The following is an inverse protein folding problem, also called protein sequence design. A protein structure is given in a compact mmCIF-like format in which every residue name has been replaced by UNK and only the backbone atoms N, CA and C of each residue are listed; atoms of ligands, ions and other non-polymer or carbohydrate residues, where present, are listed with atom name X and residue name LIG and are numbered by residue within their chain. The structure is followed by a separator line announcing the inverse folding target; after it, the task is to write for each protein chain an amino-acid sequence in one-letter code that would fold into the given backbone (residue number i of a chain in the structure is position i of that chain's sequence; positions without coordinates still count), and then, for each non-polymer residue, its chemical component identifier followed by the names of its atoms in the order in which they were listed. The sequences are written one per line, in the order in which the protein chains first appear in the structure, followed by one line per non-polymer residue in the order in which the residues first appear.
data_IF_106257055217
#
_entry.id   IF_106257055217
#
_cell.length_a   1.000
_cell.length_b   1.000
_cell.length_c   1.000
_cell.angle_alpha   90.00
_cell.angle_beta   90.00
_cell.angle_gamma   90.00
#
_symmetry.space_group_name_H-M   'P 1'
#
loop_
_entity.id
_entity.type
_entity.pdbx_description
1 polymer ?
#
# COMPACT_ATOMS: atom_id res chain seq x y z
N UNK A 1 -22.67 -27.82 8.22
CA UNK A 1 -22.89 -26.44 9.18
C UNK A 1 -21.13 -25.63 9.54
N UNK A 2 -20.25 -26.28 8.11
CA UNK A 2 -19.02 -25.35 7.91
C UNK A 2 -18.96 -24.24 6.94
N UNK A 3 -19.48 -23.62 6.68
CA UNK A 3 -19.57 -23.09 5.52
C UNK A 3 -19.84 -21.13 5.88
N UNK A 4 -20.28 -21.38 7.24
CA UNK A 4 -20.75 -20.07 7.79
C UNK A 4 -19.73 -19.09 8.78
N UNK A 5 -18.45 -20.13 8.81
CA UNK A 5 -17.52 -19.58 10.18
C UNK A 5 -16.37 -18.68 9.03
N UNK A 6 -15.91 -19.10 7.94
CA UNK A 6 -15.48 -18.61 6.89
C UNK A 6 -15.75 -16.89 6.35
N UNK A 7 -17.29 -16.72 6.58
CA UNK A 7 -17.84 -15.89 6.16
C UNK A 7 -17.76 -14.80 7.56
N UNK A 8 -18.08 -15.06 8.89
CA UNK A 8 -18.01 -14.37 9.83
C UNK A 8 -16.66 -13.72 9.99
N UNK A 9 -15.41 -14.25 9.66
CA UNK A 9 -14.12 -13.55 10.11
C UNK A 9 -13.50 -12.39 8.73
N UNK A 10 -14.44 -12.66 7.79
CA UNK A 10 -14.54 -11.37 6.50
C UNK A 10 -15.31 -10.07 6.88
N UNK A 11 -16.09 -10.30 7.89
CA UNK A 11 -17.15 -9.38 8.58
C UNK A 11 -16.83 -8.17 9.22
N UNK A 12 -15.45 -8.40 9.88
CA UNK A 12 -15.09 -7.37 10.50
C UNK A 12 -13.94 -6.59 10.23
N UNK A 13 -13.61 -6.45 9.18
CA UNK A 13 -12.87 -5.12 8.66
C UNK A 13 -13.09 -4.28 8.33
N UNK A 14 -12.75 -2.99 8.98
CA UNK A 14 -13.67 -1.73 8.77
C UNK A 14 -14.22 -1.85 7.72
N UNK A 15 -15.70 -1.10 7.76
CA UNK A 15 -16.57 -0.84 6.64
C UNK A 15 -15.60 0.25 6.32
N UNK A 16 -15.72 0.80 4.51
CA UNK A 16 -15.31 1.91 4.04
C UNK A 16 -15.91 3.17 4.81
N UNK A 17 -15.62 4.33 5.19
CA UNK A 17 -16.17 5.37 5.43
C UNK A 17 -17.16 5.74 4.49
N UNK A 18 -17.89 6.35 4.74
CA UNK A 18 -18.76 6.84 3.96
C UNK A 18 -18.17 8.55 3.52
N UNK A 19 -17.98 9.14 4.43
CA UNK A 19 -16.90 10.36 4.77
C UNK A 19 -15.83 10.55 4.81
N UNK A 20 -15.48 11.95 4.77
CA UNK A 20 -14.09 12.04 4.63
C UNK A 20 -13.95 11.96 6.64
N UNK A 21 -13.34 10.68 6.31
CA UNK A 21 -13.01 10.51 8.32
C UNK A 21 -11.31 10.42 8.62
N UNK A 22 -10.94 11.44 9.38
CA UNK A 22 -9.83 12.24 9.28
C UNK A 22 -9.41 11.07 10.99
N UNK A 23 -8.47 10.19 11.18
CA UNK A 23 -8.05 9.28 12.17
C UNK A 23 -7.01 9.79 12.56
N UNK A 24 -6.05 9.12 13.75
CA UNK A 24 -4.90 9.93 14.19
C UNK A 24 -3.85 9.32 13.16
N UNK A 25 -3.07 10.57 12.69
CA UNK A 25 -1.73 10.32 11.45
C UNK A 25 -0.37 11.24 11.96
N UNK A 26 0.11 10.63 11.66
CA UNK A 26 1.96 11.88 12.02
C UNK A 26 1.62 12.92 10.77
N UNK A 27 2.71 13.41 10.57
CA UNK A 27 3.17 14.62 9.98
C UNK A 27 3.63 13.96 8.19
N UNK A 28 3.27 15.15 7.42
CA UNK A 28 3.63 14.62 5.74
C UNK A 28 5.64 14.47 6.16
N UNK A 29 5.91 13.37 5.53
CA UNK A 29 7.54 13.17 5.57
C UNK A 29 7.79 13.45 4.03
N UNK A 30 8.93 14.01 3.67
CA UNK A 30 9.23 14.37 1.92
C UNK A 30 10.40 13.23 1.89
N UNK A 31 10.50 12.01 0.86
CA UNK A 31 11.27 10.92 0.80
C UNK A 31 12.23 11.47 -0.41
N UNK A 32 11.81 12.20 -1.09
CA UNK A 32 12.67 12.49 -2.26
C UNK A 32 11.80 13.80 -3.02
N UNK A 33 12.18 14.38 -4.06
CA UNK A 33 12.02 15.37 -4.51
C UNK A 33 10.55 15.11 -5.38
N UNK A 34 10.13 13.91 -5.61
CA UNK A 34 9.10 13.08 -6.19
C UNK A 34 8.05 12.60 -5.35
N UNK A 35 8.73 12.14 -3.97
CA UNK A 35 7.58 11.34 -3.05
C UNK A 35 7.68 12.28 -1.60
N UNK A 36 6.42 12.28 -1.72
CA UNK A 36 5.72 12.81 0.27
C UNK A 36 5.01 10.97 0.78
N UNK A 37 5.37 11.18 2.02
CA UNK A 37 4.78 10.24 2.34
C UNK A 37 3.77 10.14 3.94
N UNK A 38 2.98 9.72 4.46
CA UNK A 38 2.35 9.73 5.60
C UNK A 38 1.63 8.31 6.44
N UNK A 39 1.74 8.30 7.60
CA UNK A 39 1.55 7.22 8.11
C UNK A 39 0.58 7.47 9.38
N UNK A 40 -0.67 6.84 9.16
CA UNK A 40 -1.73 6.80 10.13
C UNK A 40 -1.95 5.42 10.78
N UNK A 41 -2.51 5.58 11.95
CA UNK A 41 -3.06 4.17 12.58
C UNK A 41 -4.94 4.26 12.39
N UNK A 42 -4.54 2.62 12.57
CA UNK A 42 -6.20 2.17 12.62
C UNK A 42 -6.36 1.41 13.41
N UNK A 43 -7.29 1.83 13.90
CA UNK A 43 -7.49 1.09 15.89
C UNK A 43 -8.37 0.04 15.43
N UNK A 44 -8.17 -1.19 15.63
CA UNK A 44 -8.84 -2.28 15.50
C UNK A 44 -9.00 -2.83 17.40
N UNK A 45 -9.91 -3.64 17.34
CA UNK A 45 -10.35 -4.17 19.03
C UNK A 45 -9.23 -4.47 19.69
N UNK A 46 -8.36 -5.38 19.27
CA UNK A 46 -6.88 -5.65 19.93
C UNK A 46 -5.71 -5.51 19.55
N UNK A 47 -5.75 -4.52 18.70
CA UNK A 47 -4.27 -3.74 17.97
C UNK A 47 -4.61 -2.38 17.50
N UNK A 48 -3.15 -1.94 17.45
CA UNK A 48 -2.94 -0.75 16.59
C UNK A 48 -1.97 -0.73 15.15
N UNK A 49 -2.54 -1.04 14.40
CA UNK A 49 -2.44 -1.15 12.66
C UNK A 49 -1.44 0.41 11.91
N UNK A 50 -0.41 0.30 11.95
CA UNK A 50 -0.11 1.36 11.22
C UNK A 50 -0.26 1.10 9.81
N UNK A 51 -0.58 2.39 9.11
CA UNK A 51 -0.84 2.19 7.34
C UNK A 51 -0.20 3.52 6.67
N UNK A 52 0.31 3.83 5.93
CA UNK A 52 1.06 4.34 5.36
C UNK A 52 0.44 5.16 3.76
N UNK A 53 0.11 6.05 3.31
CA UNK A 53 -0.15 6.77 1.98
C UNK A 53 0.85 7.20 1.62
N UNK A 54 0.84 6.99 0.44
CA UNK A 54 2.23 7.66 -0.30
C UNK A 54 2.28 8.36 -1.43
N UNK A 55 2.44 9.17 -1.67
CA UNK A 55 1.83 10.76 -2.56
C UNK A 55 2.81 10.88 -3.73
N UNK A 56 2.88 10.49 -4.91
CA UNK A 56 4.16 10.71 -6.24
C UNK A 56 3.44 12.07 -6.79
N UNK A 57 4.87 12.72 -6.81
CA UNK A 57 4.64 14.01 -8.00
C UNK A 57 5.15 13.19 -9.28
N UNK A 58 4.40 13.34 -10.36
CA UNK A 58 4.67 13.05 -11.58
C UNK A 58 5.38 14.37 -12.10
N UNK A 59 6.11 14.20 -13.59
CA UNK A 59 7.05 15.21 -14.46
C UNK A 59 5.74 16.35 -15.13
N UNK A 60 4.59 16.08 -15.16
CA UNK A 60 3.27 16.88 -15.32
C UNK A 60 3.21 17.51 -14.30
N UNK A 61 3.10 17.74 -12.96
CA UNK A 61 2.48 18.09 -11.73
C UNK A 61 1.35 17.69 -11.32
N UNK A 62 1.16 16.02 -11.72
CA UNK A 62 -0.33 15.23 -11.20
C UNK A 62 0.17 14.68 -10.33
N UNK A 63 -0.49 14.50 -9.40
CA UNK A 63 -0.49 13.58 -8.18
C UNK A 63 -1.02 12.31 -8.23
N UNK A 64 -0.39 10.98 -7.91
CA UNK A 64 -0.57 10.11 -7.93
C UNK A 64 -0.45 9.34 -6.65
N UNK A 65 -1.54 9.22 -5.76
CA UNK A 65 -2.18 9.10 -4.28
C UNK A 65 -2.44 7.37 -4.20
N UNK A 66 -0.94 6.53 -3.22
CA UNK A 66 -1.30 5.07 -3.82
C UNK A 66 -2.09 5.20 -1.76
N UNK A 67 -2.58 4.25 -1.23
CA UNK A 67 -3.11 4.03 -0.19
C UNK A 67 -3.76 4.94 0.56
N UNK A 68 -4.62 5.62 -0.06
CA UNK A 68 -5.27 6.46 0.66
C UNK A 68 -5.45 6.62 2.25
N UNK A 69 -5.17 7.82 2.45
CA UNK A 69 -5.55 8.02 3.67
C UNK A 69 -6.33 9.86 3.89
N UNK A 70 -7.41 9.71 4.74
CA UNK A 70 -7.82 10.84 4.76
C UNK A 70 -7.33 11.78 5.94
N UNK A 71 -6.51 12.80 5.55
CA UNK A 71 -5.98 13.52 6.42
C UNK A 71 -6.36 15.10 6.90
N UNK A 72 -5.76 15.99 7.74
CA UNK A 72 -6.50 16.87 8.53
C UNK A 72 -6.43 17.92 7.02
N UNK A 73 -7.38 18.68 6.80
CA UNK A 73 -7.28 19.82 5.84
C UNK A 73 -5.87 21.12 5.53
N UNK A 74 -5.39 21.19 6.63
CA UNK A 74 -3.97 21.75 6.46
C UNK A 74 -3.18 20.41 6.02
N UNK A 75 -2.88 19.55 6.22
CA UNK A 75 -1.94 18.61 5.68
C UNK A 75 -2.51 18.42 4.00
N UNK A 76 -3.89 18.18 3.89
CA UNK A 76 -4.35 18.04 2.16
C UNK A 76 -3.96 19.42 1.55
N UNK A 77 -4.36 20.74 2.17
CA UNK A 77 -3.43 21.74 1.41
C UNK A 77 -2.04 21.70 1.25
N UNK A 78 -0.89 21.36 1.70
CA UNK A 78 0.29 21.02 1.57
C UNK A 78 0.75 19.67 0.31
N UNK A 79 -0.09 18.84 0.58
CA UNK A 79 -0.20 17.71 -0.60
C UNK A 79 -0.45 18.78 -1.96
N UNK A 80 -1.98 19.07 -1.77
CA UNK A 80 -2.23 20.19 -2.94
C UNK A 80 -1.40 20.83 -3.23
N UNK A 81 -0.58 21.53 -2.72
CA UNK A 81 0.28 22.86 -3.37
C UNK A 81 1.60 21.70 -4.01
N UNK A 82 1.63 20.80 -3.73
CA UNK A 82 3.18 19.81 -4.80
C UNK A 82 2.33 19.98 -6.42
N UNK A 83 0.97 19.91 -6.30
CA UNK A 83 0.04 19.46 -7.83
C UNK A 83 -1.55 18.51 -7.43
N UNK A 84 -2.08 18.78 -8.96
CA UNK A 84 -3.10 18.18 -8.56
C UNK A 84 -3.28 16.58 -8.42
N UNK A 85 -4.16 15.99 -7.71
CA UNK A 85 -4.55 14.63 -7.58
C UNK A 85 -5.07 14.50 -8.62
N UNK A 86 -4.69 13.56 -9.53
CA UNK A 86 -5.33 13.13 -10.15
C UNK A 86 -5.08 10.91 -10.47
N UNK A 87 -4.86 10.82 -9.75
CA UNK A 87 -4.99 9.18 -9.94
C UNK A 87 -4.99 8.80 -8.60
N UNK A 88 -5.61 7.81 -7.99
CA UNK A 88 -6.06 7.00 -6.80
C UNK A 88 -5.96 5.45 -7.07
N UNK A 89 -4.52 5.04 -6.01
CA UNK A 89 -4.49 3.74 -6.66
C UNK A 89 -4.77 2.79 -4.94
N UNK A 90 -5.83 2.22 -5.36
CA UNK A 90 -6.53 1.29 -4.41
C UNK A 90 -6.07 0.14 -4.40
N UNK A 91 -4.78 -0.26 -3.80
CA UNK A 91 -3.79 -1.31 -4.16
C UNK A 91 -4.47 -3.08 -3.59
N UNK A 92 -5.38 -2.94 -2.87
CA UNK A 92 -5.92 -4.01 -2.65
C UNK A 92 -7.40 -4.00 -2.47
N UNK A 93 -8.43 -4.92 -2.12
CA UNK A 93 -9.76 -4.55 -1.78
C UNK A 93 -9.79 -4.47 0.05
N UNK A 94 -8.45 -4.79 0.60
CA UNK A 94 -8.21 -4.29 1.95
C UNK A 94 -7.96 -3.11 2.05
N UNK A 95 -7.72 -2.40 0.91
CA UNK A 95 -7.47 -0.79 1.17
C UNK A 95 -8.06 0.22 0.54
N UNK A 96 -9.46 -0.36 0.52
CA UNK A 96 -10.13 0.79 0.32
C UNK A 96 -11.19 1.72 1.07
N UNK A 97 -10.58 1.67 2.59
CA UNK A 97 -11.21 2.50 3.13
C UNK A 97 -11.43 3.80 2.82
N UNK A 98 -10.55 4.62 2.98
CA UNK A 98 -10.65 6.38 2.69
C UNK A 98 -11.20 6.41 1.00
N UNK A 99 -11.27 5.75 0.05
CA UNK A 99 -11.32 5.56 -1.41
C UNK A 99 -12.48 6.64 -1.81
N UNK A 100 -13.67 6.25 -0.92
CA UNK A 100 -14.86 6.80 -1.11
C UNK A 100 -15.09 8.71 -1.06
N UNK A 101 -14.03 9.04 0.38
CA UNK A 101 -14.07 10.20 1.00
C UNK A 101 -12.71 10.96 -0.53
N UNK A 102 -11.81 10.54 -0.73
CA UNK A 102 -11.02 11.02 -1.73
C UNK A 102 -11.96 11.19 -3.04
N UNK A 103 -12.99 10.08 -4.06
CA UNK A 103 -13.70 10.77 -5.15
C UNK A 103 -14.27 11.76 -4.86
N UNK A 104 -15.11 11.70 -3.50
CA UNK A 104 -16.14 12.76 -3.51
C UNK A 104 -15.46 14.25 -3.32
N UNK A 105 -13.72 13.96 -3.03
CA UNK A 105 -13.15 15.76 -2.51
C UNK A 105 -12.83 15.77 -3.95
N UNK A 106 -12.27 14.79 -4.90
CA UNK A 106 -11.65 14.95 -6.14
C UNK A 106 -12.54 14.33 -7.31
N UNK A 107 -13.59 14.65 -7.38
CA UNK A 107 -14.62 13.84 -8.76
C UNK A 107 -13.98 13.40 -9.73
N UNK A 108 -13.26 14.55 -10.17
CA UNK A 108 -12.00 14.18 -11.55
C UNK A 108 -11.03 13.12 -11.53
N UNK A 109 -10.65 12.20 -10.02
CA UNK A 109 -9.62 11.98 -9.76
C UNK A 109 -9.44 10.46 -10.32
N UNK A 110 -8.73 9.73 -11.43
CA UNK A 110 -8.56 8.15 -11.94
C UNK A 110 -8.80 7.33 -11.18
N UNK A 111 -9.46 6.45 -10.37
CA UNK A 111 -9.28 4.93 -9.72
C UNK A 111 -8.88 4.13 -10.23
N UNK A 112 -7.48 3.99 -9.83
CA UNK A 112 -6.65 2.37 -10.04
C UNK A 112 -6.69 1.15 -9.52
N UNK A 113 -7.14 0.28 -9.98
CA UNK A 113 -7.29 -0.95 -9.14
C UNK A 113 -6.91 -2.41 -9.69
N UNK A 114 -6.13 -3.66 -9.12
CA UNK A 114 -5.12 -4.29 -9.80
C UNK A 114 -7.07 -5.09 -10.10
N UNK A 115 -6.63 -5.62 -11.65
CA UNK A 115 -8.03 -6.38 -12.33
C UNK A 115 -8.76 -7.53 -11.06
N UNK A 116 -7.62 -8.30 -10.45
CA UNK A 116 -8.42 -9.46 -9.43
C UNK A 116 -9.04 -8.73 -8.34
N UNK A 117 -8.94 -7.60 -7.90
CA UNK A 117 -9.46 -6.90 -6.69
C UNK A 117 -10.29 -6.08 -7.13
N UNK A 118 -10.55 -5.15 -8.97
CA UNK A 118 -11.63 -4.14 -8.86
C UNK A 118 -13.14 -4.80 -8.52
N UNK A 119 -13.55 -5.90 -8.79
CA UNK A 119 -14.92 -6.16 -8.57
C UNK A 119 -15.33 -5.51 -7.34
N UNK A 120 -14.54 -6.34 -6.17
CA UNK A 120 -14.68 -5.92 -4.73
C UNK A 120 -14.60 -4.16 -4.47
N UNK A 121 -13.76 -3.93 -4.92
CA UNK A 121 -13.21 -2.25 -4.84
C UNK A 121 -14.34 -1.97 -5.48
N UNK A 122 -15.18 -2.03 -6.97
CA UNK A 122 -16.35 -1.55 -7.14
C UNK A 122 -17.45 -1.81 -6.50
N UNK A 123 -17.69 -2.37 -5.16
CA UNK A 123 -18.48 -2.32 -4.64
C UNK A 123 -18.61 -1.19 -3.62
N UNK A 124 -17.40 0.01 -3.53
CA UNK A 124 -17.18 0.99 -2.89
C UNK A 124 -16.81 2.25 -3.52
N UNK A 125 -16.35 2.17 -4.59
CA UNK A 125 -15.80 3.03 -5.34
C UNK A 125 -15.63 2.72 -6.82
N UNK A 126 -16.07 3.81 -7.86
CA UNK A 126 -15.90 3.08 -9.08
C UNK A 126 -14.45 2.98 -9.37
N UNK A 127 -14.20 2.01 -10.17
CA UNK A 127 -12.62 1.08 -10.16
C UNK A 127 -12.90 2.26 -12.21
N UNK A 128 -12.04 2.98 -12.50
CA UNK A 128 -11.60 3.48 -14.24
C UNK A 128 -11.06 2.57 -14.81
N UNK A 129 -9.52 2.37 -14.24
CA UNK A 129 -8.85 1.50 -14.94
C UNK A 129 -7.89 0.59 -14.38
N UNK A 130 -7.45 -0.61 -14.51
CA UNK A 130 -6.10 -1.48 -14.00
C UNK A 130 -4.82 -1.34 -14.76
N UNK A 131 -4.93 -0.31 -16.31
CA UNK A 131 -3.46 -0.23 -16.19
C UNK A 131 -3.30 1.03 -16.53
N UNK A 132 -3.23 2.26 -15.70
CA UNK A 132 -3.16 3.49 -15.81
C UNK A 132 -1.84 3.93 -16.78
N UNK A 133 -1.92 5.08 -17.47
CA UNK A 133 -1.12 5.76 -17.79
C UNK A 133 -0.77 7.30 -17.16
N UNK A 134 0.27 7.42 -16.25
CA UNK A 134 0.70 8.42 -15.64
C UNK A 134 1.06 9.69 -16.25
N UNK A 135 1.45 9.65 -17.89
CA UNK A 135 2.03 10.25 -18.62
C UNK A 135 3.65 10.49 -18.17
N UNK A 136 3.83 9.66 -17.07
CA UNK A 136 5.02 9.81 -16.79
C UNK A 136 5.86 8.34 -16.82
N UNK A 137 7.20 8.56 -17.17
CA UNK A 137 7.64 7.11 -18.01
C UNK A 137 8.52 6.52 -16.61
N UNK A 138 8.81 7.49 -15.73
CA UNK A 138 9.67 7.13 -14.50
C UNK A 138 8.46 6.74 -13.36
N UNK A 139 7.06 6.84 -13.89
CA UNK A 139 6.01 6.10 -12.93
C UNK A 139 5.24 4.82 -13.49
N UNK A 140 6.00 3.20 -12.66
CA UNK A 140 5.31 2.76 -13.34
C UNK A 140 4.55 1.73 -12.57
N UNK A 141 3.16 1.57 -12.89
CA UNK A 141 2.35 0.45 -12.05
C UNK A 141 2.48 -0.89 -12.59
N UNK A 142 2.60 -1.84 -11.42
CA UNK A 142 2.97 -2.85 -11.46
C UNK A 142 1.56 -4.06 -10.66
N UNK A 143 0.60 -4.91 -11.41
CA UNK A 143 0.15 -5.38 -10.79
C UNK A 143 0.41 -7.05 -10.45
N UNK A 144 0.81 -7.13 -9.47
CA UNK A 144 1.25 -8.62 -8.34
C UNK A 144 0.41 -9.42 -8.28
N UNK A 145 -0.39 -10.44 -8.81
CA UNK A 145 -0.94 -11.20 -7.90
C UNK A 145 -2.79 -10.69 -8.11
N UNK A 146 -3.64 -10.18 -6.90
CA UNK A 146 -4.29 -9.42 -6.18
C UNK A 146 -3.50 -8.03 -5.41
N UNK A 147 -2.65 -7.66 -5.89
CA UNK A 147 -2.45 -6.61 -5.00
C UNK A 147 -1.50 -5.31 -6.40
N UNK A 148 -0.91 -4.56 -5.49
CA UNK A 148 -0.60 -3.79 -6.82
C UNK A 148 0.83 -2.85 -6.47
N UNK A 149 1.84 -2.23 -6.98
CA UNK A 149 2.96 -1.63 -6.59
C UNK A 149 3.18 -0.27 -7.33
N UNK A 150 4.04 0.60 -7.01
CA UNK A 150 4.42 1.86 -7.93
C UNK A 150 6.04 1.89 -7.93
N UNK A 151 6.58 1.75 -9.16
CA UNK A 151 7.91 1.64 -9.52
C UNK A 151 8.20 3.32 -9.84
N UNK A 152 8.78 3.85 -8.98
CA UNK A 152 9.35 5.43 -8.75
C UNK A 152 11.08 5.79 -9.10
N UNK A 153 11.22 5.75 -10.12
CA UNK A 153 12.26 6.22 -10.58
C UNK A 153 12.65 7.64 -9.71
N UNK A 154 13.56 7.67 -8.88
CA UNK A 154 14.27 9.35 -8.45
C UNK A 154 15.52 9.59 -8.51
N UNK A 155 15.89 10.52 -8.67
CA UNK A 155 17.23 11.44 -8.41
C UNK A 155 18.46 10.54 -7.83
N UNK A 156 17.99 9.73 -6.64
CA UNK A 156 18.50 9.06 -5.66
C UNK A 156 18.57 7.64 -5.90
N UNK A 157 17.63 7.36 -7.23
CA UNK A 157 17.39 5.97 -7.45
C UNK A 157 16.04 5.35 -7.96
N UNK A 158 15.54 4.04 -8.06
CA UNK A 158 14.15 3.57 -7.66
C UNK A 158 13.71 3.49 -6.36
N UNK A 159 12.20 3.57 -5.91
CA UNK A 159 11.62 3.63 -5.34
C UNK A 159 11.17 2.35 -5.48
N UNK A 160 10.75 1.60 -4.55
CA UNK A 160 9.33 0.22 -5.00
C UNK A 160 8.25 0.59 -3.60
N UNK A 161 6.73 1.13 -4.42
CA UNK A 161 5.87 1.14 -3.22
C UNK A 161 5.07 0.07 -3.21
N UNK A 162 4.68 -0.88 -1.79
CA UNK A 162 4.06 -2.10 -2.32
C UNK A 162 3.18 -1.62 -0.87
N UNK A 163 2.22 -2.62 -1.09
CA UNK A 163 0.76 -2.79 -0.13
C UNK A 163 1.30 -3.82 0.96
N UNK A 164 0.17 -4.77 0.91
CA UNK A 164 0.38 -6.03 1.96
C UNK A 164 1.54 -7.20 1.48
N UNK A 165 2.17 -6.87 0.36
CA UNK A 165 3.11 -8.13 0.04
C UNK A 165 4.40 -8.01 0.76
N UNK A 166 4.67 -6.77 1.67
CA UNK A 166 6.17 -6.91 2.26
C UNK A 166 5.40 -6.06 3.78
N UNK A 167 5.29 -6.59 4.98
CA UNK A 167 5.52 -6.18 6.09
C UNK A 167 6.76 -5.78 6.83
N UNK A 168 6.69 -4.99 7.57
CA UNK A 168 8.01 -4.40 8.09
C UNK A 168 7.60 -4.03 9.70
N UNK A 169 6.80 -4.21 10.41
CA UNK A 169 6.75 -3.86 11.52
C UNK A 169 7.07 -4.51 12.90
N UNK A 170 7.77 -3.81 13.29
CA UNK A 170 8.74 -3.79 14.48
C UNK A 170 8.10 -3.22 15.72
N UNK A 171 9.23 -3.74 16.99
CA UNK A 171 8.44 -3.01 18.28
C UNK A 171 7.32 -3.33 18.81
N UNK A 172 6.35 -3.72 18.45
CA UNK A 172 4.85 -3.55 18.87
C UNK A 172 5.00 -4.31 20.11
N UNK A 173 4.97 -4.15 21.14
CA UNK A 173 4.89 -4.79 22.76
C UNK A 173 3.43 -4.91 23.19
N UNK A 174 3.48 -5.69 24.32
CA UNK A 174 2.01 -6.31 25.22
C UNK A 174 1.03 -6.73 23.72
N UNK A 175 -0.32 -7.03 24.52
CA UNK A 175 -1.26 -8.34 23.77
C UNK A 175 -1.19 -7.65 22.73
N UNK A 176 -1.03 -6.47 21.95
CA UNK A 176 -1.61 -6.01 20.39
C UNK A 176 -0.27 -6.60 19.74
N UNK A 177 1.19 -6.46 20.26
CA UNK A 177 2.03 -6.73 19.35
C UNK A 177 2.57 -8.20 19.28
N UNK A 178 2.00 -9.08 20.47
CA UNK A 178 1.69 -10.23 20.66
C UNK A 178 0.73 -11.18 19.44
N UNK A 179 -0.16 -10.66 18.92
CA UNK A 179 -1.48 -10.82 18.19
C UNK A 179 -0.90 -10.62 16.63
N UNK A 180 -0.43 -9.54 16.81
CA UNK A 180 0.37 -8.68 15.17
C UNK A 180 1.66 -10.11 14.90
N UNK A 181 2.61 -10.43 15.78
CA UNK A 181 3.10 -11.74 15.37
C UNK A 181 2.88 -13.09 15.09
N UNK A 182 1.68 -13.44 16.05
CA UNK A 182 1.35 -14.30 15.82
C UNK A 182 0.21 -14.67 14.67
N UNK A 183 -0.46 -13.24 13.80
CA UNK A 183 -0.64 -13.35 12.49
C UNK A 183 0.08 -13.05 11.50
N UNK A 184 1.97 -13.10 11.77
CA UNK A 184 2.70 -12.72 10.74
C UNK A 184 2.52 -11.42 10.19
N UNK A 185 2.08 -10.29 11.15
CA UNK A 185 2.20 -8.93 10.87
C UNK A 185 3.24 -8.32 11.17
N UNK A 186 3.65 -8.60 12.38
CA UNK A 186 4.79 -8.45 13.00
C UNK A 186 6.39 -9.04 12.97
N UNK A 187 7.23 -8.78 12.73
CA UNK A 187 8.66 -9.82 12.70
C UNK A 187 9.73 -8.31 13.40
N UNK A 188 10.75 -9.46 13.13
CA UNK A 188 12.23 -8.75 13.60
C UNK A 188 12.90 -8.46 11.87
N UNK A 189 12.58 -9.41 11.08
CA UNK A 189 12.94 -8.71 9.70
C UNK A 189 11.84 -8.40 8.74
N UNK A 190 11.59 -7.86 7.60
CA UNK A 190 10.98 -7.66 6.83
C UNK A 190 10.33 -9.05 5.97
N UNK A 191 8.88 -9.45 6.04
CA UNK A 191 8.19 -10.69 5.86
C UNK A 191 7.25 -10.32 4.81
N UNK A 192 7.13 -11.57 3.97
CA UNK A 192 5.87 -11.58 3.56
C UNK A 192 4.55 -12.24 4.75
N UNK A 193 3.62 -11.46 5.03
CA UNK A 193 2.74 -11.71 6.00
C UNK A 193 2.33 -13.07 6.12
N UNK A 194 2.04 -14.22 6.91
CA UNK A 194 1.43 -15.54 6.92
C UNK A 194 -0.25 -15.76 6.67
N UNK A 195 -1.17 -15.05 6.63
CA UNK A 195 -2.32 -14.91 5.79
C UNK A 195 -2.32 -14.47 4.42
N UNK A 196 -1.48 -13.36 3.95
CA UNK A 196 -0.97 -13.24 2.63
C UNK A 196 -0.48 -14.20 2.17
N UNK A 197 0.33 -15.16 2.27
CA UNK A 197 0.86 -16.29 2.06
C UNK A 197 0.10 -17.45 1.83
N UNK A 198 -0.77 -17.03 2.33
CA UNK A 198 -1.87 -18.07 2.32
C UNK A 198 -2.97 -17.97 1.35
N UNK A 199 -3.03 -16.58 1.16
CA UNK A 199 -4.14 -15.84 0.44
C UNK A 199 -3.40 -15.68 -1.32
N UNK A 200 -2.05 -16.03 -1.67
CA UNK A 200 -1.24 -16.30 -2.31
C UNK A 200 -1.31 -17.20 -3.23
N UNK A 201 -1.47 -18.53 -2.77
CA UNK A 201 -1.61 -19.71 -3.20
C UNK A 201 -0.69 -20.41 -4.06
N UNK A 202 -1.38 -20.66 -5.33
CA UNK A 202 -0.30 -20.91 -6.64
C UNK A 202 -0.08 -19.75 -7.26
N UNK A 203 0.01 -18.30 -6.69
CA UNK A 203 0.76 -17.72 -7.00
C UNK A 203 1.48 -16.63 -6.56
N UNK A 204 2.49 -17.66 -5.56
CA UNK A 204 3.09 -17.39 -5.13
C UNK A 204 4.69 -17.04 -5.96
N UNK A 205 4.96 -17.97 -6.25
CA UNK A 205 5.84 -18.21 -8.07
C UNK A 205 5.65 -16.63 -8.82
N UNK A 206 4.64 -15.96 -9.06
CA UNK A 206 4.73 -14.53 -9.35
C UNK A 206 4.87 -13.54 -8.84
N UNK A 207 4.65 -13.61 -7.64
CA UNK A 207 5.67 -12.93 -6.73
C UNK A 207 6.93 -12.83 -6.52
N UNK A 208 7.30 -14.35 -5.87
CA UNK A 208 8.83 -14.33 -5.76
C UNK A 208 9.58 -14.01 -7.31
N UNK A 209 9.07 -14.06 -8.51
CA UNK A 209 9.50 -13.86 -9.71
C UNK A 209 9.92 -12.33 -9.73
N UNK A 210 8.67 -10.94 -9.20
CA UNK A 210 8.71 -10.15 -9.37
C UNK A 210 9.66 -9.57 -8.13
N UNK A 211 9.92 -9.99 -6.97
CA UNK A 211 11.19 -9.83 -6.14
C UNK A 211 12.58 -10.04 -6.65
N UNK A 212 12.14 -10.94 -7.13
CA UNK A 212 14.14 -11.54 -7.73
C UNK A 212 13.96 -10.30 -8.98
N UNK A 213 12.99 -10.13 -9.81
CA UNK A 213 13.35 -9.05 -11.21
C UNK A 213 13.84 -7.69 -10.35
N UNK A 214 13.09 -6.90 -9.00
CA UNK A 214 13.17 -6.24 -8.34
C UNK A 214 14.85 -6.23 -7.72
N UNK A 215 15.23 -7.02 -7.56
CA UNK A 215 16.66 -7.38 -6.39
C UNK A 215 17.80 -7.07 -7.53
N UNK A 216 17.58 -7.59 -8.81
CA UNK A 216 18.80 -7.34 -9.85
C UNK A 216 18.73 -6.05 -10.21
N UNK A 217 17.74 -4.78 -9.63
CA UNK A 217 17.54 -3.44 -10.47
C UNK A 217 19.14 -3.12 -9.67
N UNK A 218 20.30 -2.42 -9.98
CA UNK A 218 21.62 -1.95 -9.45
C UNK A 218 21.10 -0.57 -9.24
N UNK A 219 19.84 0.23 -9.80
CA UNK A 219 19.23 1.23 -9.09
C UNK A 219 18.51 1.31 -7.74
N UNK A 220 18.21 0.37 -7.35
CA UNK A 220 16.55 0.33 -5.98
C UNK A 220 17.43 0.53 -4.92
N UNK A 221 16.93 1.93 -4.86
CA UNK A 221 17.49 2.47 -3.39
C UNK A 221 16.45 2.37 -2.24
N UNK A 222 14.87 2.01 -1.97
CA UNK A 222 14.46 1.94 -1.10
C UNK A 222 13.05 0.90 -1.65
N UNK A 223 12.58 0.02 -0.67
CA UNK A 223 11.30 -0.47 -0.56
C UNK A 223 10.37 0.66 0.69
N UNK A 224 8.92 1.29 0.19
CA UNK A 224 8.01 1.58 1.29
C UNK A 224 7.12 0.63 1.09
N UNK A 225 6.57 0.28 2.05
CA UNK A 225 5.77 -0.61 2.93
C UNK A 225 4.39 0.38 3.44
N UNK A 226 3.08 -0.53 2.62
CA UNK A 226 2.14 0.32 3.70
C UNK A 226 1.90 0.15 4.67
N UNK A 227 2.82 -1.00 5.56
CA UNK A 227 2.52 -1.48 6.87
C UNK A 227 4.01 -2.00 7.56
N UNK A 228 4.23 -0.47 8.52
CA UNK A 228 5.65 -1.05 8.79
C UNK A 228 7.31 0.40 8.18
N UNK A 229 8.20 0.27 8.63
CA UNK A 229 9.19 1.33 8.06
C UNK A 229 9.39 1.13 6.58
N UNK A 230 10.42 1.65 6.49
CA UNK A 230 10.80 2.11 4.89
C UNK A 230 12.28 1.61 4.78
N UNK A 231 12.42 0.06 3.66
CA UNK A 231 13.51 -0.59 3.82
C UNK A 231 14.64 0.06 2.90
N UNK A 232 15.36 0.63 3.57
CA UNK A 232 16.48 1.10 2.91
C UNK A 232 18.35 0.50 3.19
N UNK A 233 17.93 -0.61 3.98
CA UNK A 233 19.37 -1.16 4.38
C UNK A 233 19.14 -2.41 3.29
N UNK A 234 20.25 -2.71 2.15
CA UNK A 234 20.07 -3.84 1.21
C UNK A 234 18.69 -4.11 0.83
N UNK A 235 18.09 -3.16 0.18
CA UNK A 235 16.64 -3.81 -0.15
C UNK A 235 16.44 -4.71 -1.31
N UNK A 236 17.78 -4.86 -1.76
CA UNK A 236 18.05 -5.97 -3.15
C UNK A 236 18.47 -7.22 -2.24
N UNK A 237 18.83 -7.40 -1.13
CA UNK A 237 19.14 -8.56 -0.30
C UNK A 237 17.70 -8.84 0.17
N UNK A 238 17.12 -7.97 1.27
CA UNK A 238 15.41 -8.33 1.70
C UNK A 238 15.14 -9.20 0.42
N UNK A 239 14.70 -8.31 -0.66
CA UNK A 239 13.99 -9.01 -1.97
C UNK A 239 14.07 -10.43 -2.40
N UNK A 240 15.91 -10.56 -2.16
CA UNK A 240 15.94 -11.86 -2.32
C UNK A 240 15.41 -13.64 -1.55
N UNK A 241 15.35 -12.92 -0.49
CA UNK A 241 15.17 -13.25 1.01
C UNK A 241 13.99 -13.53 0.99
N UNK A 242 12.95 -12.76 0.86
CA UNK A 242 11.48 -12.64 0.70
C UNK A 242 11.13 -13.55 -0.51
N UNK A 243 11.95 -13.58 -1.46
CA UNK A 243 11.47 -14.38 -2.85
C UNK A 243 12.30 -15.98 -2.52
N UNK A 244 12.77 -16.14 -2.01
CA UNK A 244 13.13 -17.91 -1.21
C UNK A 244 12.19 -18.10 -0.40
N UNK A 245 11.41 -17.39 0.49
CA UNK A 245 10.77 -17.79 1.69
C UNK A 245 9.02 -17.82 0.63
N UNK A 246 9.19 -17.77 -0.08
CA UNK A 246 7.82 -17.77 -1.51
C UNK A 246 8.06 -18.96 -1.64
N UNK A 247 9.13 -20.13 -2.43
CA UNK A 247 9.15 -21.14 -3.23
C UNK A 247 9.00 -22.29 -1.94
#
# INVERSE_FOLDING_TARGET
MQANVKSRFHAHMTAPFKQWTVLPHGKLTRVNERIVTVVGELKMPLMELPRRMTVVRSQSGELVIFSAIALRDSDMTEIEALGRPAFLIVPSERHRLDAPGYVQRYPNITVVAPRAGAEKIGDVVRVDTSTPGFGDPGIRYVEIAADSALEVDGEDGLTIIVNDLIGDIHGESGLGGWLLRVMGFAGDDPHVPGPVKLLLGKRKSEVAQQFRRWAERGDLRRIMVSHGDTIENDPGGVLRSLAASLD
#
